data_IF_859022088376
#
_entry.id   IF_859022088376
#
_cell.length_a   1.000
_cell.length_b   1.000
_cell.length_c   1.000
_cell.angle_alpha   90.00
_cell.angle_beta   90.00
_cell.angle_gamma   90.00
#
_symmetry.space_group_name_H-M   'P 1'
#
loop_
_entity.id
_entity.type
_entity.pdbx_description
1 polymer ?
#
# COMPACT_ATOMS: atom_id res chain seq x y z
N UNK A 1 -12.33 24.70 16.44
CA UNK A 1 -11.97 24.31 17.87
C UNK A 1 -12.88 23.03 17.39
N UNK A 2 -11.72 21.87 18.55
CA UNK A 2 -11.79 20.95 18.50
C UNK A 2 -13.32 20.34 19.58
N UNK A 3 -14.16 19.40 18.74
CA UNK A 3 -15.15 19.26 19.62
C UNK A 3 -15.35 17.08 19.36
N UNK A 4 -15.55 16.64 20.83
CA UNK A 4 -16.17 15.00 20.60
C UNK A 4 -17.40 15.20 20.50
N UNK A 5 -18.25 14.35 19.39
CA UNK A 5 -19.29 14.21 19.11
C UNK A 5 -19.54 12.94 18.86
N UNK A 6 -20.37 11.85 19.57
CA UNK A 6 -21.09 10.73 19.14
C UNK A 6 -20.14 9.50 18.99
N UNK A 7 -19.18 9.72 19.43
CA UNK A 7 -18.52 8.90 19.10
C UNK A 7 -16.91 9.37 18.80
N UNK A 8 -16.89 10.13 17.90
CA UNK A 8 -16.04 10.31 16.73
C UNK A 8 -15.09 12.12 17.32
N UNK A 9 -14.08 13.24 16.74
CA UNK A 9 -13.47 13.82 17.08
C UNK A 9 -14.21 14.95 15.58
N UNK A 10 -14.20 15.97 15.82
CA UNK A 10 -13.96 17.11 14.60
C UNK A 10 -13.82 18.48 15.24
N UNK A 11 -13.13 19.22 14.10
CA UNK A 11 -12.40 20.37 14.41
C UNK A 11 -13.54 21.40 13.13
N UNK A 12 -14.35 22.33 14.17
CA UNK A 12 -15.19 23.15 13.58
C UNK A 12 -14.67 24.71 13.87
N UNK A 13 -14.49 25.47 12.63
CA UNK A 13 -13.81 25.96 11.20
C UNK A 13 -14.51 27.39 12.57
N UNK A 14 -14.16 28.65 12.10
CA UNK A 14 -14.58 29.98 12.87
C UNK A 14 -15.72 30.42 11.90
N UNK A 15 -16.30 30.01 10.72
CA UNK A 15 -17.34 29.68 10.21
C UNK A 15 -18.26 28.80 10.59
N UNK A 16 -18.43 28.09 11.58
CA UNK A 16 -19.13 26.57 11.95
C UNK A 16 -19.23 25.59 11.02
N UNK A 17 -18.36 25.51 9.77
CA UNK A 17 -17.81 24.23 9.29
C UNK A 17 -16.98 23.32 9.77
N UNK A 18 -16.95 22.03 9.45
CA UNK A 18 -16.64 21.15 9.86
C UNK A 18 -14.99 20.94 8.96
N UNK A 19 -13.47 21.07 9.40
CA UNK A 19 -12.70 20.78 8.69
C UNK A 19 -12.58 19.35 8.12
N UNK A 20 -11.75 19.44 6.87
CA UNK A 20 -11.87 18.17 5.95
C UNK A 20 -10.69 18.23 5.65
N UNK A 21 -9.97 16.96 5.28
CA UNK A 21 -8.49 16.88 4.66
C UNK A 21 -7.28 17.02 5.58
N UNK A 22 -6.46 17.55 4.90
CA UNK A 22 -5.15 17.71 6.09
C UNK A 22 -5.58 19.16 6.33
N UNK A 23 -5.43 19.75 8.00
CA UNK A 23 -5.66 20.48 8.54
C UNK A 23 -4.42 21.12 9.45
N UNK A 24 -3.80 22.42 9.65
CA UNK A 24 -3.37 22.61 10.87
C UNK A 24 -3.78 23.14 12.14
N UNK A 25 -3.77 22.83 13.07
CA UNK A 25 -5.20 23.29 14.14
C UNK A 25 -3.82 23.35 15.41
N UNK A 26 -3.61 24.61 16.02
CA UNK A 26 -2.33 25.22 17.24
C UNK A 26 -0.87 24.59 17.42
N UNK A 27 -0.56 24.83 16.16
CA UNK A 27 0.59 24.35 15.20
C UNK A 27 0.76 23.01 14.99
N UNK A 28 -0.36 21.88 15.10
CA UNK A 28 -0.08 20.23 14.71
C UNK A 28 -0.73 20.58 13.50
N UNK A 29 -0.77 18.97 12.92
CA UNK A 29 -1.04 19.07 11.81
C UNK A 29 -1.96 17.61 11.61
N UNK A 30 -3.55 17.19 11.22
CA UNK A 30 -4.44 16.61 11.46
C UNK A 30 -4.71 15.99 9.95
N UNK A 31 -5.26 14.92 9.96
CA UNK A 31 -6.43 14.81 8.86
C UNK A 31 -7.89 15.09 9.13
N UNK A 32 -8.70 15.39 8.83
CA UNK A 32 -10.49 14.76 8.93
C UNK A 32 -10.89 14.09 7.75
N UNK A 33 -11.54 13.37 8.00
CA UNK A 33 -12.30 12.81 6.82
C UNK A 33 -13.10 13.73 5.70
N UNK A 34 -12.60 13.99 4.31
CA UNK A 34 -13.29 14.32 3.47
C UNK A 34 -14.82 14.10 3.03
N UNK A 35 -15.37 13.01 3.91
CA UNK A 35 -16.63 12.60 3.17
C UNK A 35 -17.18 13.43 4.77
N UNK A 36 -17.39 12.81 6.43
CA UNK A 36 -17.37 13.56 7.09
C UNK A 36 -17.07 14.47 8.26
N UNK A 37 -15.88 14.57 7.69
CA UNK A 37 -14.91 15.66 8.80
C UNK A 37 -14.41 15.15 10.04
N UNK A 38 -14.79 13.57 10.63
CA UNK A 38 -13.99 13.32 11.82
C UNK A 38 -12.61 12.80 11.18
N UNK A 39 -12.19 13.16 12.60
CA UNK A 39 -10.62 12.86 12.85
C UNK A 39 -10.13 11.68 12.54
N UNK A 40 -9.12 11.69 11.23
CA UNK A 40 -8.60 10.68 10.71
C UNK A 40 -7.46 10.12 12.27
N UNK A 41 -6.97 8.45 12.15
CA UNK A 41 -5.96 8.00 12.76
C UNK A 41 -5.13 6.99 12.47
N UNK A 42 -4.22 6.75 12.26
CA UNK A 42 -3.15 5.75 11.73
C UNK A 42 -2.78 6.14 10.27
N UNK A 43 -2.03 4.79 9.36
CA UNK A 43 -1.06 5.49 8.39
C UNK A 43 -2.51 5.70 7.00
N UNK A 44 -2.30 6.95 6.44
CA UNK A 44 -3.21 7.74 5.54
C UNK A 44 -2.01 7.84 3.80
N UNK A 45 -3.15 7.44 2.80
CA UNK A 45 -2.19 7.86 1.56
C UNK A 45 -2.67 8.77 1.25
N UNK A 46 -1.93 10.18 0.79
CA UNK A 46 -2.46 11.48 0.24
C UNK A 46 -1.49 11.87 -0.84
N UNK A 47 -2.44 11.89 -1.90
CA UNK A 47 -1.44 11.54 -3.35
C UNK A 47 -0.75 10.75 -3.47
N UNK A 48 0.59 11.22 -3.41
CA UNK A 48 1.81 9.91 -3.87
C UNK A 48 2.38 9.64 -2.38
N UNK A 49 2.00 10.45 -1.27
CA UNK A 49 3.13 9.75 -0.06
C UNK A 49 1.86 9.31 1.60
N UNK A 50 2.83 8.55 1.80
CA UNK A 50 2.05 7.77 3.22
C UNK A 50 2.26 8.76 4.42
N UNK A 51 1.25 9.00 5.33
CA UNK A 51 1.55 9.85 6.50
C UNK A 51 0.88 9.00 7.66
N UNK A 52 1.50 9.23 8.60
CA UNK A 52 0.85 8.71 10.09
C UNK A 52 -0.17 9.69 11.08
N UNK A 53 -0.93 9.63 11.38
CA UNK A 53 -1.46 10.29 12.13
C UNK A 53 -1.87 9.38 13.65
N UNK A 54 -1.10 9.59 14.27
CA UNK A 54 -0.83 8.69 15.96
C UNK A 54 -1.80 8.82 17.02
N UNK A 55 -2.54 7.73 17.11
CA UNK A 55 -3.68 7.58 17.77
C UNK A 55 -3.19 7.88 19.10
N UNK A 56 -1.97 7.70 19.56
CA UNK A 56 -1.59 7.82 20.92
C UNK A 56 -1.23 9.51 21.17
N UNK A 57 -1.44 9.91 20.45
CA UNK A 57 -0.70 11.67 20.38
C UNK A 57 -2.46 12.12 20.20
N UNK A 58 -3.76 11.63 20.03
CA UNK A 58 -4.66 11.81 19.39
C UNK A 58 -4.99 12.48 17.77
N UNK A 59 -4.27 11.58 17.20
CA UNK A 59 -4.57 12.08 15.73
C UNK A 59 -3.55 13.02 14.96
N UNK A 60 -2.39 13.39 16.35
CA UNK A 60 -1.59 14.63 15.28
C UNK A 60 -0.57 13.66 14.53
N UNK A 61 -0.25 14.60 13.56
CA UNK A 61 0.78 13.81 12.21
C UNK A 61 1.96 13.33 12.89
N UNK A 62 2.69 12.35 12.45
CA UNK A 62 4.16 12.29 12.87
C UNK A 62 4.54 13.12 11.70
N UNK A 63 5.72 14.26 12.29
CA UNK A 63 6.78 14.97 11.61
C UNK A 63 7.68 14.82 12.32
N UNK A 64 8.89 14.39 11.33
CA UNK A 64 10.68 15.00 11.64
C UNK A 64 10.52 13.95 12.99
N UNK A 65 10.04 12.72 12.92
CA UNK A 65 10.48 11.61 14.03
C UNK A 65 10.49 10.32 13.54
N UNK A 66 10.57 9.72 14.00
CA UNK A 66 10.54 7.89 14.18
C UNK A 66 9.66 7.58 15.12
N UNK A 67 8.81 6.75 14.56
CA UNK A 67 7.15 6.36 15.87
C UNK A 67 7.78 4.31 15.28
N UNK A 68 7.15 3.97 16.34
CA UNK A 68 7.33 2.42 16.10
C UNK A 68 5.81 1.88 16.53
N UNK A 69 5.53 0.75 15.80
CA UNK A 69 3.82 0.59 15.40
C UNK A 69 4.45 -0.93 15.14
N UNK A 70 3.51 -1.64 16.09
CA UNK A 70 3.53 -3.44 15.93
C UNK A 70 5.32 -3.59 15.91
N UNK A 71 6.34 -3.42 16.82
CA UNK A 71 7.35 -3.71 16.82
C UNK A 71 8.14 -3.20 15.42
N UNK A 72 7.41 -2.21 14.55
CA UNK A 72 8.28 -1.82 13.27
C UNK A 72 8.51 -0.39 13.49
N UNK A 73 9.44 0.03 13.12
CA UNK A 73 10.14 1.46 13.21
C UNK A 73 9.51 2.33 11.86
N UNK A 74 8.96 3.05 11.69
CA UNK A 74 8.93 3.88 10.65
C UNK A 74 9.05 5.52 10.62
N UNK A 75 10.12 6.03 9.40
CA UNK A 75 10.77 6.85 9.68
C UNK A 75 9.55 8.11 8.74
N UNK A 76 9.41 9.50 9.35
CA UNK A 76 9.00 10.76 8.55
C UNK A 76 9.33 12.11 8.53
N UNK A 77 9.87 12.60 7.68
CA UNK A 77 10.57 13.84 7.03
C UNK A 77 9.48 14.97 8.08
N UNK A 78 10.25 16.10 7.64
CA UNK A 78 9.88 17.38 8.11
C UNK A 78 8.43 17.38 7.36
N UNK A 79 8.08 17.43 6.26
CA UNK A 79 6.98 17.05 5.82
C UNK A 79 5.59 16.20 6.25
N UNK A 80 6.17 15.38 6.89
CA UNK A 80 5.30 14.08 7.56
C UNK A 80 5.27 12.91 6.45
N UNK A 81 6.03 12.73 5.30
CA UNK A 81 6.05 11.67 4.25
C UNK A 81 6.85 10.76 5.12
N UNK A 82 6.07 9.56 4.72
CA UNK A 82 7.01 8.34 5.12
C UNK A 82 8.13 8.06 4.47
N UNK A 83 9.25 7.97 5.05
CA UNK A 83 10.54 7.57 3.92
C UNK A 83 10.93 5.78 4.13
N UNK A 84 11.34 5.68 2.32
CA UNK A 84 11.69 4.54 2.55
C UNK A 84 12.63 4.41 2.88
N UNK A 85 12.78 3.04 4.12
CA UNK A 85 14.19 2.99 4.71
C UNK A 85 14.64 1.75 3.71
N UNK A 86 15.81 1.65 3.73
CA UNK A 86 16.76 1.35 2.58
C UNK A 86 16.89 -0.19 3.65
N UNK A 87 16.37 -1.28 2.76
CA UNK A 87 16.44 -2.63 3.23
C UNK A 87 17.09 -3.08 3.50
N UNK A 88 17.53 -3.67 4.84
CA UNK A 88 18.96 -4.81 5.07
C UNK A 88 18.87 -5.68 4.05
N UNK A 89 20.12 -6.26 4.33
CA UNK A 89 20.58 -7.74 3.42
C UNK A 89 19.28 -8.74 3.61
N UNK A 90 19.09 -9.12 4.69
CA UNK A 90 18.01 -10.32 5.10
C UNK A 90 16.82 -9.85 4.32
N UNK A 91 16.05 -8.88 4.57
CA UNK A 91 15.07 -7.44 3.65
C UNK A 91 15.06 -7.74 2.39
N UNK A 92 16.10 -7.14 1.62
CA UNK A 92 16.38 -7.51 0.11
C UNK A 92 16.25 -9.01 0.04
N UNK A 93 16.92 -10.14 0.98
CA UNK A 93 17.09 -11.11 0.29
C UNK A 93 15.59 -12.28 0.06
N UNK A 94 14.39 -11.51 1.36
CA UNK A 94 12.96 -11.72 1.37
C UNK A 94 12.66 -11.32 0.22
N UNK A 95 12.42 -10.22 -0.24
CA UNK A 95 11.84 -9.42 -1.24
C UNK A 95 12.44 -10.23 -3.04
N UNK A 96 13.92 -10.68 -2.65
CA UNK A 96 14.19 -11.97 -3.87
C UNK A 96 12.91 -13.04 -4.27
N UNK A 97 13.05 -13.52 -2.56
CA UNK A 97 12.13 -14.66 -2.32
C UNK A 97 11.10 -14.91 -3.23
N UNK A 98 10.53 -13.82 -2.46
CA UNK A 98 8.98 -13.13 -3.16
C UNK A 98 8.75 -13.21 -4.61
N UNK A 99 9.94 -12.55 -5.00
CA UNK A 99 10.32 -12.71 -6.73
C UNK A 99 10.07 -14.13 -7.15
N UNK A 100 11.28 -14.79 -6.97
CA UNK A 100 10.91 -16.15 -7.08
C UNK A 100 9.55 -17.46 -6.77
N UNK A 101 9.45 -16.89 -6.26
CA UNK A 101 8.25 -17.80 -5.52
C UNK A 101 6.79 -17.76 -6.48
N UNK A 102 6.84 -16.36 -6.93
CA UNK A 102 5.57 -15.67 -7.57
C UNK A 102 5.99 -16.36 -9.03
N UNK A 103 6.99 -16.92 -9.80
CA UNK A 103 7.45 -16.98 -10.84
C UNK A 103 7.27 -18.31 -11.17
N UNK A 104 6.85 -18.95 -10.02
CA UNK A 104 6.34 -20.51 -10.10
C UNK A 104 5.36 -20.52 -10.56
N UNK A 105 4.30 -19.86 -10.38
CA UNK A 105 3.16 -20.11 -10.90
C UNK A 105 2.56 -19.28 -12.59
N UNK A 106 3.80 -18.83 -13.49
CA UNK A 106 3.34 -18.96 -14.66
C UNK A 106 2.96 -19.55 -15.76
N UNK A 107 2.09 -19.04 -16.19
CA UNK A 107 1.18 -20.58 -16.87
C UNK A 107 -0.12 -21.06 -16.25
N UNK A 108 -0.41 -20.56 -15.02
CA UNK A 108 -1.97 -20.99 -14.24
C UNK A 108 -2.59 -19.75 -14.91
N UNK A 109 -4.08 -20.51 -14.90
CA UNK A 109 -5.18 -19.43 -15.00
C UNK A 109 -5.48 -18.24 -13.88
N UNK A 110 -6.13 -16.81 -15.23
CA UNK A 110 -6.63 -16.16 -14.28
C UNK A 110 -8.36 -16.47 -13.40
N UNK A 111 -8.53 -16.21 -12.38
CA UNK A 111 -9.99 -16.28 -12.20
C UNK A 111 -10.31 -15.19 -11.75
N UNK A 112 -11.24 -14.09 -12.35
CA UNK A 112 -11.99 -13.43 -11.77
C UNK A 112 -12.54 -13.57 -10.32
N UNK A 113 -12.25 -12.99 -8.93
CA UNK A 113 -12.18 -13.07 -7.95
C UNK A 113 -11.13 -13.89 -7.25
N UNK A 114 -10.57 -14.94 -8.40
CA UNK A 114 -10.07 -15.68 -7.25
C UNK A 114 -9.13 -15.47 -6.21
N UNK A 115 -9.08 -16.16 -5.14
CA UNK A 115 -8.19 -15.56 -3.75
C UNK A 115 -7.78 -16.66 -2.96
N UNK A 116 -8.20 -18.07 -3.36
CA UNK A 116 -8.19 -19.49 -2.72
C UNK A 116 -6.74 -20.27 -2.67
N UNK A 117 -6.36 -20.11 -4.25
CA UNK A 117 -5.81 -20.87 -4.53
C UNK A 117 -4.74 -20.96 -6.50
N UNK A 118 -3.84 -20.71 -6.18
CA UNK A 118 -2.79 -19.88 -7.12
C UNK A 118 -2.96 -20.74 -8.39
N UNK A 119 -3.06 -21.96 -7.86
CA UNK A 119 -2.97 -23.17 -9.03
C UNK A 119 -5.03 -23.08 -9.97
N UNK A 120 -5.63 -22.97 -9.19
CA UNK A 120 -6.95 -23.28 -9.53
C UNK A 120 -7.74 -21.82 -10.12
N UNK A 121 -6.47 -20.38 -10.08
CA UNK A 121 -6.70 -19.52 -11.11
C UNK A 121 -7.00 -18.30 -9.77
N UNK A 122 -6.69 -17.45 -10.08
CA UNK A 122 -6.70 -16.17 -9.23
C UNK A 122 -6.81 -14.57 -9.86
N UNK A 123 -7.14 -13.97 -9.63
CA UNK A 123 -7.38 -12.09 -10.34
C UNK A 123 -5.68 -11.57 -9.53
N UNK A 124 -5.20 -10.40 -9.87
CA UNK A 124 -4.19 -9.52 -10.22
C UNK A 124 -4.18 -9.56 -8.23
N UNK A 125 -4.94 -8.67 -7.88
CA UNK A 125 -4.90 -8.95 -6.65
C UNK A 125 -4.75 -9.87 -5.47
N UNK A 126 -5.28 -10.94 -6.03
CA UNK A 126 -5.85 -12.31 -5.17
C UNK A 126 -4.29 -13.03 -5.60
N UNK A 127 -3.67 -13.11 -6.76
CA UNK A 127 -2.22 -13.74 -6.57
C UNK A 127 -0.94 -12.80 -5.80
N UNK A 128 -1.37 -11.43 -5.55
CA UNK A 128 -0.25 -10.49 -5.09
C UNK A 128 -0.77 -11.13 -3.18
N UNK A 129 -1.72 -11.30 -3.31
CA UNK A 129 -1.99 -11.31 -1.75
C UNK A 129 -1.63 -12.75 -1.16
N UNK A 130 -1.60 -13.40 -2.09
CA UNK A 130 -2.02 -14.93 -1.80
C UNK A 130 -0.45 -15.28 -1.66
N UNK A 131 0.41 -14.75 -2.37
CA UNK A 131 1.86 -14.87 -2.31
C UNK A 131 2.71 -14.38 -1.31
N UNK A 132 2.27 -12.85 -1.24
CA UNK A 132 2.64 -12.23 0.23
C UNK A 132 2.41 -13.07 1.39
N UNK A 133 1.31 -13.69 1.58
CA UNK A 133 0.70 -14.69 2.71
C UNK A 133 1.92 -15.97 3.03
N UNK A 134 2.33 -16.48 1.23
CA UNK A 134 2.97 -17.81 1.92
C UNK A 134 4.42 -17.48 2.98
N UNK A 135 4.85 -15.76 2.87
CA UNK A 135 5.78 -15.35 3.49
C UNK A 135 5.08 -14.45 4.53
N UNK A 136 3.92 -14.88 5.73
CA UNK A 136 3.72 -14.34 6.31
C UNK A 136 3.21 -13.03 6.36
N UNK A 137 2.87 -12.14 5.36
CA UNK A 137 2.86 -11.41 5.26
C UNK A 137 1.56 -10.84 4.33
N UNK A 138 0.68 -10.18 5.71
CA UNK A 138 -0.95 -10.18 5.51
C UNK A 138 -1.53 -8.70 4.83
N UNK A 139 -1.43 -8.81 3.73
CA UNK A 139 -1.86 -7.60 2.84
C UNK A 139 -3.57 -8.13 2.32
N UNK A 140 -3.87 -6.55 2.04
CA UNK A 140 -5.28 -7.01 1.97
C UNK A 140 -5.81 -7.30 0.54
N UNK A 141 -6.74 -7.83 0.12
CA UNK A 141 -7.64 -7.85 -0.57
C UNK A 141 -7.69 -7.59 -2.03
N UNK A 142 -8.17 -6.44 -1.73
CA UNK A 142 -8.33 -5.61 -3.08
C UNK A 142 -7.10 -4.21 -3.48
N UNK A 143 -7.06 -4.36 -5.11
CA UNK A 143 -6.24 -3.00 -5.27
C UNK A 143 -5.34 -2.16 -4.67
N UNK A 144 -6.96 -1.24 -4.20
CA UNK A 144 -6.51 -0.32 -4.00
C UNK A 144 -6.43 -0.25 -2.80
N UNK A 145 -6.92 -1.16 -1.63
CA UNK A 145 -6.12 -1.47 -0.47
C UNK A 145 -4.68 -1.58 -0.42
N UNK A 146 -4.69 -2.59 -1.27
CA UNK A 146 -2.98 -2.99 -1.57
C UNK A 146 -2.13 -1.88 -1.57
N UNK A 147 -2.53 -0.71 -2.15
CA UNK A 147 -1.51 0.60 -2.57
C UNK A 147 -1.77 1.48 -1.33
N UNK A 148 -3.06 1.60 -0.94
CA UNK A 148 -3.95 2.66 0.01
C UNK A 148 -3.23 2.63 1.82
N UNK A 149 -3.20 0.44 1.88
CA UNK A 149 -3.12 0.07 3.13
C UNK A 149 -4.65 0.06 3.78
N UNK A 150 -4.64 -0.83 4.76
CA UNK A 150 -6.13 -0.94 5.25
C UNK A 150 -5.66 -1.20 6.48
N UNK A 151 -6.80 -1.05 8.00
CA UNK A 151 -6.71 -1.31 8.65
C UNK A 151 -6.63 -2.97 9.34
N UNK A 152 -6.00 -3.54 9.91
CA UNK A 152 -5.76 -4.72 10.42
C UNK A 152 -4.43 -5.56 9.20
N UNK A 153 -3.86 -4.81 8.63
CA UNK A 153 -3.27 -5.04 7.82
C UNK A 153 -1.55 -4.82 7.91
N UNK A 154 -0.76 -5.42 7.12
CA UNK A 154 0.55 -4.64 7.17
C UNK A 154 0.78 -3.16 6.35
N UNK A 155 1.28 -2.32 6.29
CA UNK A 155 0.84 -1.40 5.99
C UNK A 155 2.04 -1.51 4.65
N UNK A 156 1.28 -0.55 3.18
CA UNK A 156 2.18 -0.56 2.15
C UNK A 156 3.39 0.33 2.81
N UNK A 157 4.67 0.77 2.43
CA UNK A 157 5.40 1.34 2.30
C UNK A 157 5.49 2.05 0.63
N UNK A 158 5.13 3.10 0.29
CA UNK A 158 5.43 3.93 -0.73
C UNK A 158 6.73 3.83 -1.04
N UNK A 159 6.96 3.45 -2.57
CA UNK A 159 8.69 3.72 -3.39
C UNK A 159 8.47 4.37 -4.32
N UNK A 160 9.39 5.18 -4.30
CA UNK A 160 9.76 5.84 -5.68
C UNK A 160 10.05 4.77 -7.08
N UNK A 161 9.35 4.82 -8.23
CA UNK A 161 9.41 3.46 -8.97
C UNK A 161 10.82 3.58 -9.40
N UNK A 162 12.33 4.30 -9.25
CA UNK A 162 12.93 4.41 -9.68
C UNK A 162 14.09 3.02 -8.33
N UNK A 163 13.32 3.30 -6.99
CA UNK A 163 14.02 2.60 -5.98
C UNK A 163 13.41 1.44 -6.06
N UNK A 164 12.39 0.65 -6.89
CA UNK A 164 12.26 -0.71 -6.46
C UNK A 164 12.76 -1.96 -6.78
N UNK A 165 12.85 -2.70 -6.10
CA UNK A 165 13.45 -3.76 -5.67
C UNK A 165 12.69 -5.00 -6.32
N UNK A 166 13.13 -6.47 -6.27
CA UNK A 166 12.59 -7.67 -6.48
C UNK A 166 11.57 -7.87 -5.28
N UNK A 167 10.23 -8.14 -5.39
CA UNK A 167 8.82 -8.31 -4.46
C UNK A 167 8.13 -7.43 -4.08
N UNK A 168 8.51 -6.23 -4.85
CA UNK A 168 7.56 -4.74 -4.63
C UNK A 168 6.43 -5.15 -5.52
N UNK A 169 5.60 -4.28 -5.22
CA UNK A 169 3.64 -4.52 -5.87
C UNK A 169 4.38 -3.32 -6.55
N UNK A 170 3.90 -3.18 -8.08
CA UNK A 170 3.39 -2.31 -9.21
C UNK A 170 2.44 -2.13 -9.33
N UNK A 171 1.62 -1.49 -9.33
CA UNK A 171 -0.20 -0.83 -9.24
C UNK A 171 0.18 -0.04 -11.30
N UNK A 172 -0.83 -0.06 -11.52
CA UNK A 172 -1.53 0.41 -13.12
C UNK A 172 -2.36 1.27 -13.25
N UNK A 173 -3.30 1.69 -14.23
CA UNK A 173 -4.19 2.03 -14.23
C UNK A 173 -5.13 3.28 -13.56
N UNK A 174 -4.32 3.74 -12.78
CA UNK A 174 -4.63 4.64 -11.69
C UNK A 174 -5.33 3.85 -10.56
N UNK A 175 -4.33 3.00 -9.98
CA UNK A 175 -4.52 2.61 -8.91
C UNK A 175 -5.43 1.40 -8.34
N UNK A 176 -6.60 1.35 -8.98
CA UNK A 176 -7.63 0.11 -8.97
C UNK A 176 -7.66 -1.06 -9.79
N UNK A 177 -7.24 -1.14 -11.05
CA UNK A 177 -7.57 -1.83 -12.25
C UNK A 177 -6.30 -3.01 -11.63
N UNK A 178 -5.30 -2.46 -11.87
CA UNK A 178 -4.14 -3.97 -12.15
C UNK A 178 -2.72 -3.82 -10.86
N UNK A 179 -2.65 -4.59 -10.60
CA UNK A 179 -1.41 -5.21 -9.92
C UNK A 179 -0.59 -6.29 -10.05
N UNK A 180 1.40 -6.21 -9.73
CA UNK A 180 1.81 -7.43 -10.52
C UNK A 180 3.09 -6.91 -9.52
N UNK A 181 3.77 -8.26 -9.21
CA UNK A 181 5.39 -8.64 -8.32
C UNK A 181 6.45 -7.97 -9.30
N UNK A 182 6.70 -6.76 -8.80
CA UNK A 182 8.29 -6.57 -9.85
C UNK A 182 9.03 -8.36 -9.67
N UNK A 183 10.22 -8.76 -10.39
CA UNK A 183 10.70 -9.61 -10.73
C UNK A 183 12.61 -9.08 -10.52
N UNK A 184 13.35 -7.79 -10.67
CA UNK A 184 14.03 -7.20 -11.18
C UNK A 184 14.67 -7.29 -12.53
N UNK A 185 15.16 -6.95 -12.97
CA UNK A 185 16.00 -6.88 -14.66
C UNK A 185 14.43 -6.71 -15.70
N UNK A 186 13.75 -4.92 -15.19
CA UNK A 186 12.63 -5.32 -15.90
C UNK A 186 11.61 -5.80 -16.33
N UNK A 187 11.04 -6.41 -15.03
CA UNK A 187 10.18 -7.26 -15.34
C UNK A 187 9.23 -7.80 -14.36
N UNK A 188 7.92 -7.96 -14.09
CA UNK A 188 6.75 -7.73 -13.41
C UNK A 188 5.81 -9.36 -13.84
N UNK A 189 5.51 -10.11 -13.01
CA UNK A 189 4.67 -11.20 -12.87
C UNK A 189 3.44 -10.44 -12.17
N UNK A 190 2.39 -11.15 -13.13
CA UNK A 190 0.73 -10.40 -13.28
C UNK A 190 -0.20 -11.74 -13.49
N UNK A 191 -1.20 -11.58 -12.74
CA UNK A 191 -2.04 -12.37 -12.95
C UNK A 191 -2.91 -11.91 -14.08
N UNK A 192 -3.01 -11.60 -15.59
CA UNK A 192 -3.44 -10.60 -16.48
C UNK A 192 -4.62 -10.62 -16.58
N UNK A 193 -5.61 -11.42 -17.23
CA UNK A 193 -6.90 -12.04 -17.87
C UNK A 193 -7.34 -13.06 -18.19
N UNK A 194 -8.27 -13.73 -18.05
CA UNK A 194 -8.97 -15.09 -18.71
C UNK A 194 -8.43 -15.90 -19.69
N UNK A 195 -7.55 -15.02 -20.94
CA UNK A 195 -7.03 -15.50 -21.85
C UNK A 195 -6.18 -16.79 -21.93
N UNK A 196 -6.08 -17.77 -22.66
CA UNK A 196 -5.03 -18.84 -22.28
C UNK A 196 -3.70 -18.30 -22.30
N UNK A 197 -2.66 -18.94 -21.51
CA UNK A 197 -1.25 -18.64 -21.72
C UNK A 197 -0.58 -19.17 -22.75
N UNK A 198 0.34 -17.72 -23.64
CA UNK A 198 0.83 -16.90 -22.85
C UNK A 198 0.22 -15.14 -22.99
N UNK A 199 -1.35 -15.70 -23.47
CA UNK A 199 -2.14 -13.87 -24.02
C UNK A 199 -2.54 -13.44 -22.51
N UNK A 200 -3.05 -14.40 -21.60
CA UNK A 200 -3.47 -14.26 -20.62
C UNK A 200 -2.70 -15.49 -19.42
N UNK A 201 -3.96 -15.47 -18.19
CA UNK A 201 -2.99 -16.19 -16.75
C UNK A 201 -2.07 -15.44 -16.18
N UNK A 202 -1.47 -15.81 -15.20
CA UNK A 202 -0.13 -15.56 -14.79
C UNK A 202 1.05 -15.33 -15.71
N UNK A 203 1.29 -14.25 -16.28
CA UNK A 203 2.59 -14.48 -17.06
C UNK A 203 3.36 -13.30 -16.63
N UNK A 204 4.68 -13.10 -17.52
CA UNK A 204 5.73 -12.11 -16.91
C UNK A 204 5.37 -10.74 -18.35
N UNK A 205 5.83 -9.72 -18.46
CA UNK A 205 5.58 -8.81 -18.40
C UNK A 205 6.88 -7.79 -18.44
N UNK A 206 7.32 -6.88 -19.44
CA UNK A 206 7.57 -5.49 -19.42
C UNK A 206 7.35 -4.85 -17.74
N UNK A 207 7.92 -4.35 -16.93
CA UNK A 207 7.50 -3.65 -15.70
C UNK A 207 6.34 -2.33 -16.63
N UNK A 208 7.22 -1.87 -17.16
CA UNK A 208 6.34 -0.05 -18.03
C UNK A 208 5.36 -0.54 -19.20
N UNK A 209 4.55 -1.66 -19.22
CA UNK A 209 4.38 -2.54 -20.43
C UNK A 209 3.16 -1.53 -20.52
N UNK A 210 2.26 -0.53 -19.54
CA UNK A 210 1.63 0.23 -19.31
C UNK A 210 1.95 1.37 -18.73
N UNK A 211 0.99 2.26 -17.75
CA UNK A 211 1.10 3.22 -17.41
C UNK A 211 0.99 2.89 -15.66
N UNK A 212 2.21 3.53 -15.24
CA UNK A 212 2.77 2.75 -13.61
C UNK A 212 1.85 4.23 -12.78
N UNK A 213 0.99 3.36 -12.02
CA UNK A 213 0.26 4.39 -11.16
C UNK A 213 0.98 4.72 -9.58
N UNK A 214 1.78 3.52 -9.28
CA UNK A 214 2.83 3.21 -8.12
C UNK A 214 3.47 2.39 -7.80
N UNK A 215 4.38 2.45 -6.49
CA UNK A 215 4.70 0.98 -6.43
C UNK A 215 5.37 1.28 -4.65
N UNK A 216 4.07 -0.34 -4.30
CA UNK A 216 4.91 -0.20 -2.60
C UNK A 216 5.37 -1.33 -2.33
N UNK A 217 6.04 -1.24 -0.94
CA UNK A 217 7.11 -2.22 -0.34
C UNK A 217 6.51 -2.70 0.76
N UNK A 218 6.32 -4.45 0.98
CA UNK A 218 5.43 -4.59 2.46
C UNK A 218 6.25 -5.64 2.94
N UNK A 219 7.44 -5.97 2.62
CA UNK A 219 8.41 -6.65 3.08
C UNK A 219 9.69 -6.63 3.49
N UNK A 220 9.03 -5.39 4.85
CA UNK A 220 10.12 -4.71 5.63
C UNK A 220 10.06 -4.83 7.01
#
# INVERSE_FOLDING_TARGET
QLAWIDGETYLFLEDGSKAKGLTEYEGKKYYFSTVNGSLYQGFKVIEEFTYYFDPKQGGVMAVDTEVTIDGMTYLFDQEGHMKPRIPDQAETELGKRIAAYAQEFVGYPYKERGDQDLKQGVDCSGFTMLVMRHFGINIPRTTWAQHDGAKGYKQPMQIPIEDRKPGDLIFYYGGNSHVGIYLGNDKVVHSSNSAPYPKGGIKISSYDYTYIYGCVRYWY
#
